data_IF_868331242570
#
_entry.id   IF_868331242570
#
_cell.length_a   1.000
_cell.length_b   1.000
_cell.length_c   1.000
_cell.angle_alpha   90.00
_cell.angle_beta   90.00
_cell.angle_gamma   90.00
#
_symmetry.space_group_name_H-M   'P 1'
#
loop_
_entity.id
_entity.type
_entity.pdbx_description
1 polymer ?
#
# COMPACT_ATOMS: atom_id res chain seq x y z
N UNK A 1 -21.53 -3.04 8.16
CA UNK A 1 -22.10 -2.97 6.71
C UNK A 1 -21.95 -4.51 5.95
N UNK A 2 -23.59 -4.60 5.46
CA UNK A 2 -23.81 -5.97 5.14
C UNK A 2 -23.88 -5.95 2.92
N UNK A 3 -23.23 -5.06 2.42
CA UNK A 3 -23.65 -4.90 1.18
C UNK A 3 -22.74 -6.20 0.57
N UNK A 4 -23.47 -6.64 -0.41
CA UNK A 4 -22.89 -7.64 -1.28
C UNK A 4 -23.19 -7.45 -2.64
N UNK A 5 -22.44 -8.18 -3.78
CA UNK A 5 -22.84 -7.63 -5.18
C UNK A 5 -22.15 -9.30 -5.64
N UNK A 6 -22.70 -9.98 -6.85
CA UNK A 6 -22.35 -11.30 -6.81
C UNK A 6 -21.71 -11.14 -7.83
N UNK A 7 -21.05 -10.21 -8.72
CA UNK A 7 -20.42 -9.49 -9.70
C UNK A 7 -19.16 -9.40 -9.23
N UNK A 8 -18.89 -8.69 -8.14
CA UNK A 8 -17.91 -8.34 -7.31
C UNK A 8 -17.56 -9.24 -6.48
N UNK A 9 -17.79 -9.79 -6.12
CA UNK A 9 -17.66 -11.25 -5.25
C UNK A 9 -17.31 -12.58 -6.37
N UNK A 10 -17.60 -12.84 -7.77
CA UNK A 10 -17.00 -13.44 -8.42
C UNK A 10 -15.92 -13.18 -8.89
N UNK A 11 -15.78 -11.61 -9.08
CA UNK A 11 -14.37 -11.27 -9.58
C UNK A 11 -12.94 -11.26 -8.39
N UNK A 12 -13.48 -11.19 -7.00
CA UNK A 12 -12.87 -11.56 -6.11
C UNK A 12 -12.35 -12.91 -6.01
N UNK A 13 -13.56 -14.03 -6.32
CA UNK A 13 -12.75 -15.34 -6.63
C UNK A 13 -11.98 -15.89 -7.32
N UNK A 14 -12.18 -14.93 -8.52
CA UNK A 14 -11.20 -15.06 -9.77
C UNK A 14 -9.93 -14.66 -9.58
N UNK A 15 -10.07 -13.69 -8.81
CA UNK A 15 -8.83 -12.94 -8.60
C UNK A 15 -7.64 -13.81 -7.50
N UNK A 16 -7.98 -14.51 -7.04
CA UNK A 16 -7.49 -15.44 -5.75
C UNK A 16 -7.16 -16.57 -6.73
N UNK A 17 -7.35 -16.88 -7.79
CA UNK A 17 -6.91 -17.97 -8.54
C UNK A 17 -5.87 -17.53 -9.85
N UNK A 18 -5.88 -16.36 -10.50
CA UNK A 18 -5.92 -16.03 -11.60
C UNK A 18 -5.42 -14.71 -11.95
N UNK A 19 -4.97 -14.22 -12.78
CA UNK A 19 -5.06 -12.88 -13.34
C UNK A 19 -6.40 -12.50 -13.78
N UNK A 20 -6.96 -11.82 -13.28
CA UNK A 20 -8.09 -10.77 -14.18
C UNK A 20 -8.06 -9.56 -15.12
N UNK A 21 -8.02 -10.13 -16.10
CA UNK A 21 -8.70 -9.12 -17.18
C UNK A 21 -9.09 -7.48 -17.03
N UNK A 22 -8.77 -7.12 -17.83
CA UNK A 22 -8.93 -5.44 -17.67
C UNK A 22 -10.26 -5.10 -17.53
N UNK A 23 -11.24 -5.49 -18.28
CA UNK A 23 -12.37 -5.82 -18.56
C UNK A 23 -13.12 -5.60 -17.11
N UNK A 24 -12.92 -7.06 -16.73
CA UNK A 24 -13.96 -7.53 -15.11
C UNK A 24 -13.25 -6.73 -14.49
N UNK A 25 -12.12 -6.13 -14.34
CA UNK A 25 -11.70 -5.38 -13.01
C UNK A 25 -12.85 -3.87 -13.67
N UNK A 26 -12.62 -3.17 -14.59
CA UNK A 26 -13.67 -2.06 -14.89
C UNK A 26 -14.74 -2.21 -14.45
N UNK A 27 -15.42 -3.47 -14.56
CA UNK A 27 -17.09 -3.67 -14.34
C UNK A 27 -17.71 -3.90 -13.37
N UNK A 28 -16.60 -4.15 -12.38
CA UNK A 28 -16.43 -4.08 -10.54
C UNK A 28 -16.70 -2.54 -10.11
N UNK A 29 -15.18 -2.08 -10.76
CA UNK A 29 -14.96 -0.97 -10.20
C UNK A 29 -16.87 0.13 -10.35
N UNK A 30 -17.28 -0.26 -12.11
CA UNK A 30 -18.20 0.67 -12.07
C UNK A 30 -19.67 0.20 -11.20
N UNK A 31 -19.72 -0.99 -11.43
CA UNK A 31 -20.68 -1.63 -10.08
C UNK A 31 -20.14 -0.79 -8.04
N UNK A 32 -18.97 -0.58 -7.71
CA UNK A 32 -18.69 0.05 -6.46
C UNK A 32 -18.98 1.50 -6.90
N UNK A 33 -18.48 2.35 -7.78
CA UNK A 33 -18.90 3.32 -8.33
C UNK A 33 -20.72 4.21 -8.21
N UNK A 34 -21.49 3.05 -8.65
CA UNK A 34 -22.74 3.08 -8.81
C UNK A 34 -22.97 3.02 -7.78
N UNK A 35 -23.16 2.11 -7.13
CA UNK A 35 -23.82 1.78 -5.82
C UNK A 35 -23.49 2.37 -4.45
N UNK A 36 -22.59 3.12 -4.96
CA UNK A 36 -21.68 3.92 -3.39
C UNK A 36 -21.69 3.13 -2.09
N UNK A 37 -21.37 2.04 -2.00
CA UNK A 37 -21.48 0.97 -0.55
C UNK A 37 -20.43 1.57 0.13
N UNK A 38 -19.09 2.40 -0.06
CA UNK A 38 -17.99 2.90 0.66
C UNK A 38 -18.30 4.24 -0.21
N UNK A 39 -18.45 5.25 1.10
CA UNK A 39 -18.01 6.98 0.29
C UNK A 39 -16.34 7.28 0.89
N UNK A 40 -15.22 7.39 -0.13
CA UNK A 40 -14.39 7.32 0.08
C UNK A 40 -14.42 9.51 0.72
N UNK A 41 -14.02 9.95 1.63
CA UNK A 41 -13.82 11.11 1.95
C UNK A 41 -12.49 11.85 1.29
N UNK A 42 -11.54 11.29 2.27
CA UNK A 42 -9.92 11.06 2.22
C UNK A 42 -8.94 10.25 2.44
N UNK A 43 -7.90 10.52 1.37
CA UNK A 43 -6.86 9.25 2.05
C UNK A 43 -6.23 10.13 2.83
N UNK A 44 -5.25 8.84 3.62
CA UNK A 44 -4.29 8.80 4.23
C UNK A 44 -3.09 9.51 3.99
N UNK A 45 -2.67 10.32 4.48
CA UNK A 45 -0.98 10.66 3.80
C UNK A 45 -0.01 10.40 4.70
N UNK A 46 1.09 9.83 5.05
CA UNK A 46 1.86 8.67 5.71
C UNK A 46 3.16 9.45 5.41
N UNK A 47 3.49 10.39 6.60
CA UNK A 47 4.62 11.04 7.13
C UNK A 47 5.69 10.25 7.81
N UNK A 48 6.88 10.60 7.01
CA UNK A 48 7.90 9.25 7.89
C UNK A 48 9.42 10.51 8.16
N UNK A 49 9.88 10.46 9.20
CA UNK A 49 11.11 11.11 9.42
C UNK A 49 12.16 9.54 9.99
N UNK A 50 13.19 10.02 9.36
CA UNK A 50 13.96 9.36 9.24
C UNK A 50 15.50 10.16 9.91
N UNK A 51 16.44 9.19 11.00
CA UNK A 51 17.67 10.39 11.09
C UNK A 51 18.60 10.52 9.87
N UNK A 52 19.35 11.54 9.72
CA UNK A 52 20.40 11.32 8.77
C UNK A 52 21.28 10.27 8.56
N UNK A 53 22.07 9.40 9.70
CA UNK A 53 22.67 8.78 9.92
C UNK A 53 22.31 7.01 9.07
N UNK A 54 21.39 6.91 8.92
CA UNK A 54 19.83 5.84 8.65
C UNK A 54 20.41 6.30 6.96
N UNK A 55 21.10 5.06 6.36
CA UNK A 55 21.01 4.49 4.97
C UNK A 55 20.16 3.34 4.59
N UNK A 56 19.69 3.58 3.38
CA UNK A 56 18.81 2.15 2.46
C UNK A 56 17.16 2.32 3.24
N UNK A 57 17.02 3.59 3.99
CA UNK A 57 15.30 3.35 4.14
C UNK A 57 14.39 3.29 3.09
N UNK A 58 13.86 2.66 3.22
CA UNK A 58 11.94 2.20 2.04
C UNK A 58 11.30 1.58 3.47
N UNK A 59 9.82 2.21 2.79
CA UNK A 59 9.19 1.46 3.37
C UNK A 59 7.79 0.72 2.10
N UNK A 60 7.14 0.00 2.80
CA UNK A 60 5.79 -0.61 1.64
C UNK A 60 4.52 0.25 2.16
N UNK A 61 4.07 1.19 1.32
CA UNK A 61 2.84 1.93 1.11
C UNK A 61 1.32 0.88 1.76
N UNK A 62 1.62 0.25 1.94
CA UNK A 62 0.23 -0.95 2.75
C UNK A 62 0.97 -1.19 4.24
N UNK A 63 2.16 -0.70 4.43
CA UNK A 63 2.31 -1.21 6.21
C UNK A 63 2.83 -2.54 6.20
N UNK A 64 3.15 -3.20 5.10
CA UNK A 64 3.02 -4.40 5.83
C UNK A 64 4.27 -4.96 6.14
N UNK A 65 5.60 -4.37 5.46
CA UNK A 65 7.03 -4.27 5.72
C UNK A 65 7.42 -2.38 5.85
N UNK A 66 8.70 -2.61 6.66
CA UNK A 66 9.47 -1.44 6.82
C UNK A 66 11.06 -1.78 6.59
N UNK A 67 11.52 -2.77 5.81
CA UNK A 67 12.62 -3.44 5.26
C UNK A 67 13.56 -3.13 6.07
N UNK A 68 13.80 -3.25 7.69
CA UNK A 68 14.39 -2.42 8.75
C UNK A 68 15.56 -4.05 8.46
N UNK A 69 15.47 -4.97 8.04
CA UNK A 69 16.77 -5.74 7.93
C UNK A 69 17.90 -5.06 6.67
N UNK A 70 16.84 -4.02 5.97
CA UNK A 70 17.78 -3.41 4.55
C UNK A 70 18.13 -2.19 5.18
N UNK A 71 18.35 -1.76 6.26
CA UNK A 71 18.77 -0.52 6.96
C UNK A 71 20.29 -0.45 7.33
N UNK A 72 21.19 0.43 7.50
CA UNK A 72 22.20 0.52 8.02
C UNK A 72 22.55 2.05 8.09
N UNK A 73 23.67 2.26 9.26
CA UNK A 73 24.50 3.33 9.26
C UNK A 73 25.19 4.04 8.49
N UNK A 74 25.49 4.83 7.89
CA UNK A 74 26.27 5.31 7.03
C UNK A 74 27.44 5.06 8.02
N UNK A 75 28.60 4.84 7.30
CA UNK A 75 30.24 4.80 7.51
C UNK A 75 30.54 6.37 8.07
N UNK A 76 31.02 6.08 9.24
CA UNK A 76 31.45 7.51 9.53
C UNK A 76 32.65 7.78 8.88
N UNK A 77 32.82 9.14 8.49
CA UNK A 77 33.73 9.97 8.29
C UNK A 77 35.20 10.20 9.08
N UNK A 78 35.80 9.93 8.91
CA UNK A 78 37.54 10.71 10.08
C UNK A 78 37.00 11.72 10.42
N UNK A 79 37.20 11.91 11.52
CA UNK A 79 37.02 13.80 11.79
C UNK A 79 35.62 14.08 12.43
N UNK A 80 34.90 13.35 11.97
CA UNK A 80 33.57 14.01 12.30
C UNK A 80 32.97 13.93 14.12
N UNK A 81 32.36 14.67 14.85
CA UNK A 81 32.64 15.12 16.11
C UNK A 81 31.25 14.05 16.87
N UNK A 82 31.00 13.36 17.94
CA UNK A 82 30.08 12.57 18.74
C UNK A 82 29.01 14.04 19.09
N UNK A 83 27.83 13.81 18.03
CA UNK A 83 26.81 14.49 18.63
C UNK A 83 25.63 13.50 19.61
#
# INVERSE_FOLDING_TARGET
MNWRDDAVDALFKQAQISNVSSELKQDALNVIEQQFPVLAIAHYRQNISVNKRIRNFSFDPFERSYFINQLSFKERSEGEPRK
#
